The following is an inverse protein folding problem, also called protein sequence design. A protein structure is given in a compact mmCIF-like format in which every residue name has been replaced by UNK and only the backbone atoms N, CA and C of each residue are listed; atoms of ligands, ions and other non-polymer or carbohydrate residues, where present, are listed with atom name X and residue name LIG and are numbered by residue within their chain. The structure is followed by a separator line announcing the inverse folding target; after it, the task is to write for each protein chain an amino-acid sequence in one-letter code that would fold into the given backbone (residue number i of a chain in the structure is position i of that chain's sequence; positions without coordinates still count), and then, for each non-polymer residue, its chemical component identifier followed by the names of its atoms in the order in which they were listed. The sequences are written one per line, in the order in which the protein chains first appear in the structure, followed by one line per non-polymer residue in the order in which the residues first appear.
data_IF_837691059760
#
_entry.id   IF_837691059760
#
_cell.length_a   1.000
_cell.length_b   1.000
_cell.length_c   1.000
_cell.angle_alpha   90.00
_cell.angle_beta   90.00
_cell.angle_gamma   90.00
#
_symmetry.space_group_name_H-M   'P 1'
#
loop_
_entity.id
_entity.type
_entity.pdbx_description
1 polymer ?
#
# COMPACT_ATOMS: atom_id res chain seq x y z
N UNK A 1 -4.42 3.77 -7.19
CA UNK A 1 -5.49 3.91 -6.98
C UNK A 1 -6.65 4.47 -8.04
N UNK A 2 -6.34 5.92 -8.23
CA UNK A 2 -7.32 6.67 -9.22
C UNK A 2 -7.82 6.27 -10.41
N UNK A 3 -6.47 5.43 -11.11
CA UNK A 3 -7.15 4.83 -12.12
C UNK A 3 -7.96 3.65 -12.52
N UNK A 4 -7.59 2.77 -11.01
CA UNK A 4 -8.40 1.69 -10.99
C UNK A 4 -9.79 2.44 -10.47
N UNK A 5 -9.81 3.32 -9.46
CA UNK A 5 -11.09 3.45 -9.14
C UNK A 5 -12.09 4.48 -10.71
N UNK A 6 -11.54 5.26 -11.44
CA UNK A 6 -12.19 5.56 -12.21
C UNK A 6 -12.25 4.50 -13.57
N UNK A 7 -11.41 3.37 -13.66
CA UNK A 7 -12.23 2.67 -14.79
C UNK A 7 -13.01 1.38 -13.87
N UNK A 8 -13.00 1.23 -12.70
CA UNK A 8 -14.66 0.49 -12.17
C UNK A 8 -15.82 1.66 -12.31
N UNK A 9 -15.37 3.21 -12.14
CA UNK A 9 -16.47 3.74 -12.54
C UNK A 9 -17.14 3.70 -13.76
N UNK A 10 -16.19 3.92 -14.70
CA UNK A 10 -16.38 3.70 -15.75
C UNK A 10 -17.23 2.59 -16.61
N UNK A 11 -16.47 1.56 -16.25
CA UNK A 11 -17.28 -0.41 -16.11
C UNK A 11 -18.60 0.16 -15.43
N UNK A 12 -19.16 0.47 -14.82
CA UNK A 12 -20.22 0.48 -13.71
C UNK A 12 -21.47 1.34 -14.52
N UNK A 13 -20.51 2.16 -14.96
CA UNK A 13 -21.41 3.55 -15.49
C UNK A 13 -22.02 2.79 -17.04
N UNK A 14 -21.06 1.89 -18.02
CA UNK A 14 -21.13 1.62 -19.44
C UNK A 14 -22.23 0.42 -19.25
N UNK A 15 -21.99 -0.55 -17.89
CA UNK A 15 -22.46 -2.10 -18.43
C UNK A 15 -23.22 -2.13 -16.83
N UNK A 16 -23.35 -1.47 -15.72
CA UNK A 16 -24.29 -1.83 -14.91
C UNK A 16 -25.70 -1.12 -15.51
N UNK A 17 -25.80 0.25 -16.07
CA UNK A 17 -26.80 1.34 -16.53
C UNK A 17 -26.87 2.54 -15.27
N UNK A 18 -25.90 2.71 -14.48
CA UNK A 18 -25.68 3.09 -13.53
C UNK A 18 -25.64 4.59 -14.00
N UNK A 19 -25.24 4.98 -15.42
CA UNK A 19 -25.57 6.50 -15.94
C UNK A 19 -26.25 6.72 -16.19
N UNK A 20 -27.93 6.22 -16.05
CA UNK A 20 -28.90 6.48 -15.71
C UNK A 20 -29.50 6.65 -14.33
N UNK A 21 -28.91 6.00 -13.34
CA UNK A 21 -29.14 5.84 -12.08
C UNK A 21 -28.16 6.55 -11.08
N UNK A 22 -28.75 8.02 -10.45
CA UNK A 22 -27.74 8.83 -9.88
C UNK A 22 -27.31 8.03 -8.50
N UNK A 23 -28.28 7.81 -7.58
CA UNK A 23 -28.60 7.33 -6.68
C UNK A 23 -27.52 5.91 -6.44
N UNK A 24 -27.89 5.26 -7.30
CA UNK A 24 -27.32 3.41 -7.56
C UNK A 24 -25.51 3.72 -8.04
N UNK A 25 -25.32 5.03 -8.31
CA UNK A 25 -23.97 5.59 -8.60
C UNK A 25 -23.14 5.88 -7.20
N UNK A 26 -23.65 6.55 -6.82
CA UNK A 26 -23.18 7.02 -5.50
C UNK A 26 -23.30 5.69 -4.16
N UNK A 27 -23.63 4.90 -4.27
CA UNK A 27 -23.63 3.91 -3.79
C UNK A 27 -22.63 2.71 -4.03
N UNK A 28 -22.56 2.57 -5.73
CA UNK A 28 -21.37 2.08 -6.53
C UNK A 28 -20.06 2.74 -6.03
N UNK A 29 -20.27 4.05 -5.94
CA UNK A 29 -18.46 5.11 -6.04
C UNK A 29 -18.46 5.03 -4.34
N UNK A 30 -19.25 4.85 -3.54
CA UNK A 30 -19.00 4.55 -2.00
C UNK A 30 -18.58 3.50 -1.89
N UNK A 31 -18.83 2.25 -2.30
CA UNK A 31 -18.30 0.95 -2.17
C UNK A 31 -17.11 0.39 -2.80
N UNK A 32 -16.70 1.13 -3.91
CA UNK A 32 -15.91 1.08 -4.35
C UNK A 32 -14.31 1.98 -3.65
N UNK A 33 -15.12 2.96 -3.15
CA UNK A 33 -13.63 3.54 -2.29
C UNK A 33 -13.29 2.87 -1.04
N UNK A 34 -14.38 2.62 -0.24
CA UNK A 34 -14.69 1.51 0.75
C UNK A 34 -13.74 0.75 0.80
N UNK A 35 -13.82 -0.54 -0.32
CA UNK A 35 -13.31 -1.11 -0.47
C UNK A 35 -11.92 -0.99 -0.90
N UNK A 36 -11.62 -0.03 -1.71
CA UNK A 36 -9.70 0.45 -1.65
C UNK A 36 -9.40 0.89 -0.65
N UNK A 37 -9.81 1.53 0.04
CA UNK A 37 -9.41 1.56 1.14
C UNK A 37 -9.04 0.81 2.09
N UNK A 38 -9.98 0.13 2.79
CA UNK A 38 -9.80 -1.24 3.38
C UNK A 38 -8.44 -2.07 3.13
N UNK A 39 -8.62 -2.34 1.42
CA UNK A 39 -7.42 -3.43 1.54
C UNK A 39 -6.42 -2.64 0.83
N UNK A 40 -6.11 -1.14 0.39
CA UNK A 40 -5.26 -0.42 0.52
C UNK A 40 -4.19 -0.53 1.92
N UNK A 41 -5.18 -0.31 2.91
CA UNK A 41 -4.14 -0.37 4.22
C UNK A 41 -3.31 -1.68 4.66
N UNK A 42 -4.20 -2.53 3.89
CA UNK A 42 -3.01 -3.86 3.94
C UNK A 42 -2.45 -4.05 3.32
N UNK A 43 -2.16 -3.71 2.39
CA UNK A 43 -1.34 -3.73 1.30
C UNK A 43 0.40 -2.28 1.64
N UNK A 44 -0.19 -1.07 1.85
CA UNK A 44 0.57 -0.38 2.63
C UNK A 44 0.80 -0.41 3.75
N UNK A 45 0.80 -1.06 4.74
CA UNK A 45 1.10 -1.46 5.62
C UNK A 45 2.76 -2.33 5.77
N UNK A 46 3.10 -2.75 5.07
CA UNK A 46 4.14 -3.03 4.29
C UNK A 46 5.02 -2.93 3.37
N UNK A 47 5.76 -2.55 2.83
CA UNK A 47 7.09 -1.69 2.05
C UNK A 47 7.67 -3.50 1.16
N UNK A 48 7.61 -4.50 1.96
CA UNK A 48 7.46 -5.68 0.99
C UNK A 48 6.52 -6.43 1.11
N UNK A 49 6.51 -7.43 0.33
CA UNK A 49 4.80 -8.30 -0.41
C UNK A 49 4.15 -7.95 0.89
N UNK A 50 2.50 -7.60 1.09
CA UNK A 50 1.70 -7.47 1.98
C UNK A 50 1.76 -9.24 3.42
N UNK A 51 1.94 -10.37 2.13
CA UNK A 51 1.76 -11.70 3.10
C UNK A 51 3.18 -11.53 3.57
N UNK A 52 4.12 -11.26 3.85
CA UNK A 52 5.21 -11.76 4.67
C UNK A 52 5.08 -11.67 6.07
N UNK A 53 4.20 -10.61 6.63
CA UNK A 53 3.81 -10.07 7.61
C UNK A 53 2.08 -10.79 7.80
N UNK A 54 1.81 -10.62 8.89
CA UNK A 54 0.40 -10.80 9.48
C UNK A 54 0.53 -9.24 10.32
N UNK A 55 -0.79 -9.09 9.88
CA UNK A 55 -1.22 -7.88 10.49
C UNK A 55 -1.50 -8.03 12.29
N UNK A 56 -1.66 -6.98 12.76
CA UNK A 56 -2.30 -6.97 14.01
C UNK A 56 -3.29 -7.50 14.55
N UNK A 57 -3.78 -7.77 15.25
CA UNK A 57 -5.11 -8.21 15.94
C UNK A 57 -6.48 -6.99 15.85
N UNK A 58 -6.03 -5.51 16.52
CA UNK A 58 -6.75 -4.37 16.18
C UNK A 58 -6.40 -4.12 14.52
N UNK A 59 -5.71 -4.02 13.54
CA UNK A 59 -5.97 -3.73 12.35
C UNK A 59 -6.83 -4.44 11.69
N UNK A 60 -6.58 -5.90 11.84
CA UNK A 60 -7.14 -6.54 11.52
C UNK A 60 -9.22 -6.44 11.59
N UNK A 61 -9.29 -6.31 12.82
CA UNK A 61 -10.19 -6.08 13.23
C UNK A 61 -11.02 -4.93 12.96
N UNK A 62 -10.20 -3.74 12.90
CA UNK A 62 -11.21 -2.28 12.56
C UNK A 62 -11.17 -2.51 10.89
N UNK A 63 -10.18 -3.02 9.97
CA UNK A 63 -10.71 -3.08 8.90
C UNK A 63 -11.26 -3.68 8.22
N UNK A 64 -12.02 -5.31 8.54
CA UNK A 64 -13.24 -5.64 8.95
C UNK A 64 -14.19 -5.41 9.34
N UNK A 65 -14.25 -4.97 10.65
CA UNK A 65 -15.48 -3.77 11.12
C UNK A 65 -15.90 -2.41 10.07
N UNK A 66 -15.10 -1.54 9.87
CA UNK A 66 -15.15 -0.99 8.56
C UNK A 66 -15.86 -1.52 7.48
N UNK A 67 -15.59 -2.59 6.93
CA UNK A 67 -16.02 -2.98 5.98
C UNK A 67 -17.08 -3.31 5.77
N UNK A 68 -17.38 -4.29 6.74
CA UNK A 68 -18.72 -4.60 6.95
C UNK A 68 -19.55 -3.72 7.48
N UNK A 69 -19.03 -2.43 8.31
CA UNK A 69 -20.41 -1.83 8.58
C UNK A 69 -20.64 -1.03 7.14
N UNK A 70 -19.78 -0.47 6.48
CA UNK A 70 -20.23 0.30 5.33
C UNK A 70 -20.82 -0.50 4.23
N UNK A 71 -20.15 -1.88 4.29
CA UNK A 71 -21.18 -2.46 3.35
C UNK A 71 -22.71 -3.08 3.80
N UNK A 72 -22.59 -2.92 5.02
CA UNK A 72 -24.82 -3.50 5.15
C UNK A 72 -25.15 -2.24 5.42
N UNK A 73 -24.42 -0.69 5.47
CA UNK A 73 -25.46 0.52 4.94
C UNK A 73 -25.87 0.53 4.00
N UNK A 74 -24.97 0.01 2.82
CA UNK A 74 -25.28 0.05 1.17
C UNK A 74 -26.59 -1.24 1.04
N UNK A 75 -26.88 -1.88 1.95
CA UNK A 75 -27.53 -3.01 1.48
C UNK A 75 -29.43 -2.67 2.21
N UNK A 76 -29.36 -1.79 3.43
CA UNK A 76 -30.34 -1.12 3.97
C UNK A 76 -30.71 -0.16 3.13
N UNK A 77 -30.13 0.87 2.57
CA UNK A 77 -29.93 2.24 1.90
C UNK A 77 -29.66 3.41 2.95
N UNK A 78 -29.44 3.90 2.49
CA UNK A 78 -29.57 5.36 2.94
C UNK A 78 -29.89 6.74 1.64
N UNK A 79 -30.97 7.95 2.54
CA UNK A 79 -31.71 8.85 1.91
C UNK A 79 -30.46 9.46 0.81
N UNK A 80 -30.97 9.25 -0.69
CA UNK A 80 -29.98 9.75 -1.56
C UNK A 80 -28.85 8.11 -1.65
N UNK A 81 -28.94 7.13 -1.25
CA UNK A 81 -28.35 6.02 -1.67
C UNK A 81 -28.81 4.52 -2.19
N UNK A 82 -29.63 4.16 -2.79
CA UNK A 82 -30.03 3.39 -3.50
C UNK A 82 -29.48 1.92 -2.99
N UNK A 83 -29.86 1.18 -2.50
CA UNK A 83 -29.34 -0.42 -2.50
C UNK A 83 -29.21 -0.94 -3.87
N UNK A 84 -28.12 -1.61 -3.28
CA UNK A 84 -27.06 -2.14 -4.51
C UNK A 84 -27.57 -3.74 -4.45
N UNK A 85 -27.58 -4.05 -5.41
CA UNK A 85 -27.62 -6.41 -5.21
C UNK A 85 -25.96 -6.16 -4.78
N UNK A 86 -26.23 -7.36 -3.94
CA UNK A 86 -25.37 -8.32 -3.37
C UNK A 86 -24.14 -8.54 -4.50
N UNK A 87 -24.48 -9.26 -5.63
CA UNK A 87 -23.43 -9.60 -6.51
C UNK A 87 -22.66 -8.12 -6.75
N UNK A 88 -23.31 -7.50 -7.01
CA UNK A 88 -22.61 -6.22 -7.53
C UNK A 88 -21.56 -5.33 -5.98
N UNK A 89 -22.30 -5.76 -5.24
CA UNK A 89 -21.06 -5.66 -3.87
C UNK A 89 -19.94 -6.80 -4.08
N UNK A 90 -20.19 -7.99 -4.57
CA UNK A 90 -18.93 -8.76 -4.31
C UNK A 90 -18.08 -8.97 -5.80
N UNK A 91 -18.41 -7.67 -7.00
CA UNK A 91 -17.70 -7.50 -7.76
C UNK A 91 -16.82 -6.68 -7.45
N UNK A 92 -17.24 -5.41 -7.00
CA UNK A 92 -16.50 -4.48 -6.75
C UNK A 92 -15.63 -4.77 -6.05
N UNK A 93 -15.79 -5.85 -4.36
CA UNK A 93 -14.68 -6.31 -3.61
C UNK A 93 -13.81 -6.92 -4.35
N UNK A 94 -14.33 -7.82 -5.18
CA UNK A 94 -13.23 -8.96 -6.19
C UNK A 94 -12.38 -8.02 -6.92
N UNK A 95 -12.92 -7.24 -7.08
CA UNK A 95 -12.01 -5.82 -8.91
C UNK A 95 -10.98 -5.27 -7.38
N UNK A 96 -11.43 -4.78 -6.38
CA UNK A 96 -10.64 -4.11 -5.51
C UNK A 96 -9.81 -5.05 -4.89
N UNK A 97 -9.95 -6.07 -4.68
CA UNK A 97 -8.94 -6.82 -3.94
C UNK A 97 -7.94 -7.62 -5.24
N UNK A 98 -8.20 -7.79 -6.15
CA UNK A 98 -7.40 -7.43 -7.46
C UNK A 98 -6.32 -6.65 -7.63
N UNK A 99 -6.88 -5.48 -7.69
CA UNK A 99 -6.32 -4.08 -7.89
C UNK A 99 -5.39 -3.73 -6.96
N UNK A 100 -5.86 -3.62 -5.56
CA UNK A 100 -4.91 -3.68 -4.06
C UNK A 100 -4.32 -4.38 -4.01
N UNK A 101 -4.47 -6.16 -3.97
CA UNK A 101 -3.51 -7.23 -3.20
C UNK A 101 -2.89 -8.07 -4.60
N UNK A 102 -3.15 -7.86 -5.83
CA UNK A 102 -2.49 -8.36 -7.17
C UNK A 102 -1.44 -6.62 -7.32
N UNK A 103 -2.44 -5.98 -8.67
CA UNK A 103 -1.54 -5.14 -9.46
C UNK A 103 -1.06 -3.83 -8.49
N UNK A 104 -1.51 -3.64 -7.65
CA UNK A 104 -0.57 -2.87 -6.90
C UNK A 104 0.49 -2.78 -6.44
N UNK A 105 -0.04 -4.09 -5.97
CA UNK A 105 1.13 -4.61 -4.62
C UNK A 105 2.34 -5.06 -5.31
N UNK A 106 2.20 -5.91 -6.82
CA UNK A 106 3.56 -5.53 -7.71
C UNK A 106 4.27 -4.68 -7.90
N UNK A 107 3.44 -3.51 -8.49
CA UNK A 107 3.77 -2.17 -9.05
C UNK A 107 4.59 -1.41 -7.68
N UNK A 108 4.24 -1.70 -6.45
CA UNK A 108 4.66 -1.29 -4.97
C UNK A 108 6.06 -2.02 -5.09
N UNK A 109 6.06 -2.77 -5.14
CA UNK A 109 7.44 -3.94 -4.84
C UNK A 109 8.42 -3.52 -5.55
N UNK A 110 8.00 -3.33 -7.09
CA UNK A 110 8.95 -3.54 -8.60
C UNK A 110 9.64 -1.93 -8.00
N UNK A 111 8.53 -1.01 -7.47
CA UNK A 111 8.86 0.55 -7.27
C UNK A 111 9.60 1.01 -6.38
N UNK A 112 9.57 -0.01 -5.37
CA UNK A 112 10.65 -0.07 -4.15
C UNK A 112 11.57 -0.74 -4.59
N UNK A 113 12.21 -2.34 -5.08
CA UNK A 113 13.14 -2.31 -5.25
C UNK A 113 14.18 -1.77 -6.38
N UNK A 114 12.99 -1.23 -7.23
CA UNK A 114 13.88 0.02 -8.22
C UNK A 114 15.01 1.21 -7.64
N UNK A 115 13.77 1.60 -6.75
CA UNK A 115 14.70 2.76 -5.89
C UNK A 115 15.78 2.36 -4.93
N UNK A 116 15.77 0.98 -4.91
CA UNK A 116 16.85 0.71 -4.01
C UNK A 116 18.25 0.74 -4.39
N UNK A 117 19.21 1.71 -3.50
CA UNK A 117 20.48 1.74 -4.14
C UNK A 117 21.23 0.29 -3.69
N UNK A 118 22.13 0.17 -5.48
CA UNK A 118 22.19 -0.84 -5.24
C UNK A 118 23.46 -1.56 -4.59
N UNK A 119 24.60 -0.54 -3.63
CA UNK A 119 24.79 -0.85 -2.74
C UNK A 119 24.48 -2.46 -1.42
N UNK A 120 23.18 -1.76 -1.31
CA UNK A 120 22.21 -2.49 -0.12
C UNK A 120 21.98 -4.17 -1.06
N UNK A 121 21.98 -3.87 -1.98
CA UNK A 121 20.77 -5.60 -2.20
C UNK A 121 21.86 -6.73 -2.50
N UNK A 122 23.09 -6.52 -2.54
CA UNK A 122 24.09 -8.08 -2.23
C UNK A 122 24.66 -8.42 -0.79
N UNK A 123 24.26 -7.09 0.51
CA UNK A 123 24.59 -7.06 1.84
C UNK A 123 24.30 -7.55 2.36
N UNK A 124 25.11 -8.76 3.59
CA UNK A 124 24.65 -9.36 4.28
C UNK A 124 24.20 -8.44 5.66
N UNK A 125 22.48 -9.15 6.16
CA UNK A 125 22.18 -8.08 7.36
C UNK A 125 22.76 -7.23 8.37
N UNK A 126 23.68 -8.42 9.02
CA UNK A 126 24.61 -7.80 9.93
C UNK A 126 25.68 -6.38 9.31
N UNK A 127 26.34 -6.78 7.93
CA UNK A 127 27.41 -5.77 7.40
C UNK A 127 26.33 -4.60 6.91
N UNK A 128 25.09 -4.68 6.89
CA UNK A 128 24.00 -3.43 6.63
C UNK A 128 23.95 -3.03 8.29
N UNK A 129 23.84 -3.67 8.67
CA UNK A 129 23.58 -3.11 10.32
C UNK A 129 24.70 -2.48 10.34
N UNK A 130 25.86 -2.79 10.38
CA UNK A 130 27.21 -2.25 11.15
C UNK A 130 27.38 -0.76 9.99
N UNK A 131 26.85 -0.72 8.87
CA UNK A 131 26.84 0.50 8.02
C UNK A 131 25.89 1.22 8.32
N UNK A 132 24.15 1.01 8.09
CA UNK A 132 23.84 1.88 9.44
C UNK A 132 23.87 2.68 10.07
N UNK A 133 24.70 2.12 11.20
CA UNK A 133 25.08 2.32 12.32
C UNK A 133 26.41 2.90 12.20
N UNK A 134 27.32 3.20 11.38
CA UNK A 134 28.31 4.28 11.47
C UNK A 134 27.41 5.24 9.95
N UNK A 135 26.98 4.91 9.39
CA UNK A 135 26.56 6.04 8.68
C UNK A 135 25.56 7.26 9.39
N UNK A 136 24.49 6.83 10.75
CA UNK A 136 23.99 7.55 11.54
C UNK A 136 24.87 7.87 12.65
N UNK A 137 25.94 7.76 12.89
CA UNK A 137 27.05 8.04 13.81
C UNK A 137 27.40 9.60 12.76
N UNK A 138 27.92 9.50 11.99
CA UNK A 138 28.02 10.70 11.08
C UNK A 138 27.37 11.47 10.31
N UNK A 139 25.57 11.57 10.51
CA UNK A 139 24.96 12.16 10.66
C UNK A 139 24.60 12.95 11.88
N UNK A 140 24.73 12.50 13.15
CA UNK A 140 25.22 13.23 14.42
C UNK A 140 26.15 14.30 13.92
N UNK A 141 27.39 13.36 13.78
CA UNK A 141 28.25 14.51 13.76
C UNK A 141 28.54 16.12 13.01
N UNK A 142 27.09 15.87 11.92
CA UNK A 142 26.68 17.11 10.80
C UNK A 142 25.89 17.52 11.78
N UNK A 143 25.87 17.62 13.03
CA UNK A 143 24.41 18.03 13.80
C UNK A 143 23.31 17.86 13.51
N UNK A 144 22.82 16.68 12.86
CA UNK A 144 21.50 16.00 12.24
C UNK A 144 20.78 17.17 11.29
N UNK A 145 21.70 17.34 10.23
CA UNK A 145 21.42 18.24 8.63
C UNK A 145 20.77 17.14 7.57
N UNK A 146 19.72 17.42 7.51
CA UNK A 146 19.29 16.25 6.44
C UNK A 146 19.91 17.16 4.78
N UNK A 147 19.87 15.56 4.31
CA UNK A 147 20.18 15.66 2.59
C UNK A 147 21.77 15.21 2.29
N UNK A 148 22.49 14.92 3.59
CA UNK A 148 23.90 14.21 3.53
C UNK A 148 23.36 12.65 3.39
N UNK A 149 22.23 11.82 3.79
CA UNK A 149 22.07 10.56 4.20
C UNK A 149 22.74 9.51 2.58
N UNK A 150 22.65 9.87 1.31
CA UNK A 150 23.68 8.86 0.61
C UNK A 150 24.93 9.48 1.17
N UNK A 151 25.40 10.04 1.36
CA UNK A 151 27.07 10.41 1.29
C UNK A 151 27.39 9.89 2.24
N UNK A 152 26.75 9.98 3.75
CA UNK A 152 26.92 9.26 4.67
C UNK A 152 27.05 7.50 5.08
N UNK A 153 26.22 7.67 3.99
CA UNK A 153 26.07 5.98 3.83
C UNK A 153 27.05 5.24 3.11
N UNK A 154 27.57 6.08 2.00
CA UNK A 154 28.72 5.94 0.77
C UNK A 154 29.81 5.83 1.47
N UNK A 155 29.81 7.08 2.41
CA UNK A 155 31.42 7.12 3.94
C UNK A 155 31.13 6.14 3.96
N UNK A 156 30.56 5.30 5.34
CA UNK A 156 29.97 4.50 6.43
C UNK A 156 30.55 3.54 5.53
N UNK A 157 29.87 2.97 4.23
CA UNK A 157 30.35 1.78 3.36
C UNK A 157 31.96 1.62 3.27
N UNK A 158 32.33 2.56 2.67
CA UNK A 158 34.23 2.83 2.55
C UNK A 158 34.76 2.43 4.31
N UNK A 159 34.30 2.79 4.99
CA UNK A 159 35.11 2.65 6.34
C UNK A 159 34.66 1.64 6.95
N UNK A 160 34.11 0.99 6.57
CA UNK A 160 33.63 -0.42 7.07
C UNK A 160 34.22 -1.59 6.59
N UNK A 161 33.95 -1.02 4.93
CA UNK A 161 34.74 -2.58 4.07
C UNK A 161 36.45 -2.06 4.29
N UNK A 162 36.57 -0.91 4.40
CA UNK A 162 38.11 -0.85 4.80
C UNK A 162 38.68 -1.85 6.06
N UNK A 163 38.34 -1.94 7.26
CA UNK A 163 38.11 -2.55 8.71
C UNK A 163 37.82 -4.11 8.29
N UNK A 164 37.20 -4.26 7.70
CA UNK A 164 37.18 -5.88 6.67
C UNK A 164 38.32 -6.34 6.29
N UNK A 165 38.85 -7.63 7.02
CA UNK A 165 40.01 -8.27 6.82
C UNK A 165 40.07 -8.76 5.98
N UNK A 166 40.88 -8.26 4.46
CA UNK A 166 40.96 -9.53 3.21
C UNK A 166 41.35 -10.81 3.50
N UNK A 167 40.42 -11.82 3.41
CA UNK A 167 40.48 -12.85 3.11
C UNK A 167 41.45 -13.01 2.04
#
# INVERSE_FOLDING_TARGET
MVAEALLALWFGWSRFGLGSDESGLYTFSFLTLLYFAALSIVSARERRWFWMTMPSKLVVAAVVAETLIGTSLMFVGLPGLAPVPWWEALAIFGYAAVSCLVVNEVVKVVLINWRRPAGIAGMPATLRMQIATRAYELYEHHGYSDGHADQDWLQAEREIRKKAPTK
#
